data_IF_729757634453
#
_entry.id   IF_729757634453
#
_cell.length_a   1.000
_cell.length_b   1.000
_cell.length_c   1.000
_cell.angle_alpha   90.00
_cell.angle_beta   90.00
_cell.angle_gamma   90.00
#
_symmetry.space_group_name_H-M   'P 1'
#
loop_
_entity.id
_entity.type
_entity.pdbx_description
1 polymer ?
#
# COMPACT_ATOMS: atom_id res chain seq x y z
N UNK A 1 3.92 18.78 1.81
CA UNK A 1 5.26 19.11 1.85
C UNK A 1 5.89 17.50 2.24
N UNK A 2 6.89 17.38 3.07
CA UNK A 2 7.25 16.15 3.26
C UNK A 2 6.74 14.95 3.22
N UNK A 3 5.87 14.51 3.96
CA UNK A 3 4.48 13.20 3.57
C UNK A 3 4.06 13.25 2.13
N UNK A 4 3.74 13.82 2.00
CA UNK A 4 3.33 14.19 0.33
C UNK A 4 4.27 13.87 -0.57
N UNK A 5 5.26 14.50 -0.82
CA UNK A 5 6.87 13.77 -1.37
C UNK A 5 7.27 12.08 -1.40
N UNK A 6 6.97 11.89 -0.25
CA UNK A 6 6.91 10.71 -0.01
C UNK A 6 5.68 10.12 -0.77
N UNK A 7 4.42 10.39 -0.34
CA UNK A 7 3.49 9.67 -1.04
C UNK A 7 3.62 9.50 -2.36
N UNK A 8 3.97 10.66 -3.35
CA UNK A 8 4.42 10.64 -4.73
C UNK A 8 5.49 9.84 -5.20
N UNK A 9 6.66 9.60 -4.44
CA UNK A 9 7.82 8.91 -4.34
C UNK A 9 7.88 7.60 -4.58
N UNK A 10 6.31 6.79 -3.75
CA UNK A 10 6.12 5.90 -3.02
C UNK A 10 5.39 5.04 -4.76
N UNK A 11 4.80 6.24 -5.05
CA UNK A 11 3.22 6.05 -5.90
C UNK A 11 4.14 5.89 -7.19
N UNK A 12 5.35 7.19 -7.87
CA UNK A 12 6.03 6.81 -9.21
C UNK A 12 6.65 5.43 -8.82
N UNK A 13 7.14 4.97 -7.69
CA UNK A 13 7.96 3.65 -7.58
C UNK A 13 7.30 2.47 -8.03
N UNK A 14 6.24 2.52 -7.56
CA UNK A 14 4.83 1.34 -7.54
C UNK A 14 5.01 1.47 -9.11
N UNK A 15 4.67 2.08 -10.04
CA UNK A 15 4.43 2.82 -11.27
C UNK A 15 5.92 2.22 -12.26
N UNK A 16 6.85 2.37 -11.42
CA UNK A 16 8.08 1.55 -12.06
C UNK A 16 7.97 0.31 -12.02
N UNK A 17 8.08 -0.22 -10.94
CA UNK A 17 8.09 -1.61 -10.96
C UNK A 17 7.13 -2.47 -11.62
N UNK A 18 5.77 -1.72 -11.66
CA UNK A 18 4.74 -2.22 -12.71
C UNK A 18 5.48 -1.99 -14.16
N UNK A 19 6.01 -0.93 -14.49
CA UNK A 19 6.64 -1.21 -16.07
C UNK A 19 7.48 -2.17 -16.50
N UNK A 20 8.43 -2.23 -15.60
CA UNK A 20 9.87 -3.24 -15.50
C UNK A 20 9.08 -4.62 -15.69
N UNK A 21 7.85 -4.71 -14.35
CA UNK A 21 7.04 -6.22 -14.71
C UNK A 21 6.81 -6.21 -16.24
N UNK A 22 6.07 -5.44 -16.64
CA UNK A 22 5.37 -5.68 -18.12
C UNK A 22 6.51 -5.82 -18.99
N UNK A 23 7.98 -5.40 -19.27
CA UNK A 23 8.59 -5.57 -19.75
C UNK A 23 9.46 -7.52 -19.76
N UNK A 24 9.21 -7.68 -18.53
CA UNK A 24 8.95 -9.12 -18.46
C UNK A 24 8.02 -10.08 -18.24
N UNK A 25 7.08 -9.32 -19.63
CA UNK A 25 6.29 -9.97 -19.92
C UNK A 25 5.07 -10.52 -19.07
N UNK A 26 4.92 -9.43 -17.75
CA UNK A 26 3.27 -9.24 -17.39
C UNK A 26 2.19 -8.37 -17.87
N UNK A 27 1.25 -9.05 -17.92
CA UNK A 27 -0.03 -8.42 -18.83
C UNK A 27 -0.57 -8.47 -17.74
N UNK A 28 -0.67 -6.87 -17.74
CA UNK A 28 -1.79 -6.32 -16.11
C UNK A 28 -3.01 -6.08 -16.73
N UNK A 29 -3.18 -6.25 -18.23
CA UNK A 29 -4.90 -5.52 -19.43
C UNK A 29 -5.27 -6.89 -18.69
N UNK A 30 -5.00 -8.18 -18.48
CA UNK A 30 -5.36 -9.40 -17.79
C UNK A 30 -6.04 -9.64 -16.55
N UNK A 31 -5.60 -8.42 -16.29
CA UNK A 31 -6.34 -8.58 -14.40
C UNK A 31 -7.62 -8.21 -14.52
N UNK A 32 -8.56 -8.99 -13.84
CA UNK A 32 -9.46 -8.38 -13.52
C UNK A 32 -10.35 -8.02 -12.04
N UNK A 33 -11.28 -8.22 -11.85
CA UNK A 33 -11.96 -7.49 -10.34
C UNK A 33 -11.30 -8.91 -9.46
N UNK A 34 -11.44 -10.04 -9.89
CA UNK A 34 -10.86 -11.23 -8.97
C UNK A 34 -10.12 -12.15 -9.27
N UNK A 35 -9.28 -11.76 -11.02
CA UNK A 35 -8.59 -12.48 -11.20
C UNK A 35 -6.96 -11.56 -11.24
N UNK A 36 -5.99 -11.68 -10.15
CA UNK A 36 -4.57 -10.81 -10.52
C UNK A 36 -3.37 -11.98 -10.45
N UNK A 37 -3.52 -12.95 -10.39
CA UNK A 37 -2.61 -13.66 -10.29
C UNK A 37 -1.78 -14.26 -11.08
N UNK A 38 -0.51 -14.79 -10.83
CA UNK A 38 0.27 -15.23 -12.30
C UNK A 38 0.03 -16.55 -12.98
N UNK A 39 -1.35 -17.02 -12.52
CA UNK A 39 -2.35 -17.91 -13.56
C UNK A 39 -2.79 -16.72 -14.59
N UNK A 40 -2.89 -15.47 -14.44
CA UNK A 40 -3.78 -14.61 -15.69
C UNK A 40 -2.61 -14.07 -16.60
N UNK A 41 -1.34 -14.25 -16.13
CA UNK A 41 -0.70 -13.62 -17.17
C UNK A 41 0.88 -14.73 -17.13
N UNK A 42 1.31 -14.36 -18.28
CA UNK A 42 3.11 -15.42 -18.39
C UNK A 42 3.72 -15.24 -17.88
N UNK A 43 4.21 -13.90 -17.08
CA UNK A 43 5.48 -13.43 -16.50
C UNK A 43 5.05 -13.74 -14.62
N UNK A 44 4.62 -14.85 -14.57
CA UNK A 44 4.13 -15.42 -12.91
C UNK A 44 5.23 -14.74 -12.00
N UNK A 45 6.58 -15.41 -12.30
CA UNK A 45 7.85 -14.63 -11.58
C UNK A 45 7.81 -13.14 -10.86
N UNK A 46 7.98 -12.08 -12.63
CA UNK A 46 8.08 -10.91 -12.38
C UNK A 46 6.78 -10.44 -11.72
N UNK A 47 5.50 -10.75 -12.03
CA UNK A 47 4.77 -10.75 -10.87
C UNK A 47 4.58 -10.44 -9.51
N UNK A 48 4.97 -11.71 -9.00
CA UNK A 48 5.27 -12.09 -7.54
C UNK A 48 6.68 -10.98 -7.11
N UNK A 49 8.18 -10.96 -7.91
CA UNK A 49 8.74 -9.87 -7.16
C UNK A 49 8.18 -8.57 -7.20
N UNK A 50 7.40 -8.18 -8.27
CA UNK A 50 7.16 -7.06 -8.85
C UNK A 50 6.08 -6.38 -7.53
N UNK A 51 5.18 -7.59 -6.82
CA UNK A 51 4.45 -7.10 -5.87
C UNK A 51 4.88 -7.04 -4.51
N UNK A 52 6.48 -7.74 -4.09
CA UNK A 52 6.83 -7.98 -2.81
C UNK A 52 7.81 -6.92 -2.95
N UNK A 53 8.23 -6.34 -4.30
CA UNK A 53 8.84 -4.68 -4.20
C UNK A 53 7.94 -4.09 -3.99
N UNK A 54 6.43 -3.86 -4.61
CA UNK A 54 5.80 -2.29 -4.12
C UNK A 54 5.67 -2.12 -2.72
N UNK A 55 4.77 -4.07 -2.20
CA UNK A 55 5.16 -3.96 -0.57
C UNK A 55 6.34 -3.23 -0.09
N UNK A 56 7.14 -3.55 -0.32
CA UNK A 56 8.50 -3.18 0.43
C UNK A 56 8.65 -1.72 0.65
N UNK A 57 8.26 -1.00 -0.19
CA UNK A 57 7.98 0.25 -0.88
C UNK A 57 7.04 1.23 0.38
N UNK A 58 5.95 0.66 -0.07
CA UNK A 58 4.58 0.75 1.13
C UNK A 58 5.53 0.73 2.45
N UNK A 59 5.94 -0.51 2.80
CA UNK A 59 6.03 -0.78 4.40
C UNK A 59 7.09 0.26 4.89
N UNK A 60 8.06 1.12 3.94
CA UNK A 60 9.02 2.17 4.46
C UNK A 60 8.06 3.21 4.09
N UNK A 61 7.51 3.59 3.85
CA UNK A 61 6.10 4.44 3.92
C UNK A 61 5.27 4.62 5.44
N UNK A 62 5.21 3.60 5.38
CA UNK A 62 4.43 3.74 6.26
C UNK A 62 4.80 3.24 8.06
N UNK A 63 6.37 3.34 7.94
CA UNK A 63 7.25 3.55 8.66
C UNK A 63 7.70 5.02 9.28
N UNK A 64 7.51 5.78 8.39
CA UNK A 64 7.71 7.00 7.99
C UNK A 64 6.47 7.81 8.96
N UNK A 65 4.76 7.84 8.34
CA UNK A 65 3.81 8.09 8.51
C UNK A 65 3.77 7.80 10.39
N UNK A 66 4.32 6.05 10.89
CA UNK A 66 4.14 6.02 12.36
C UNK A 66 5.36 7.17 13.24
N UNK A 67 6.51 7.67 12.30
CA UNK A 67 7.35 8.37 12.93
C UNK A 67 6.89 10.01 13.29
N UNK A 68 6.17 9.67 12.33
CA UNK A 68 5.66 11.43 12.29
C UNK A 68 4.14 11.73 13.44
N UNK A 69 2.91 10.68 13.15
CA UNK A 69 2.13 10.14 13.73
C UNK A 69 2.79 10.13 15.61
N UNK A 70 3.72 9.73 15.79
CA UNK A 70 4.00 9.73 17.06
C UNK A 70 4.83 10.81 17.87
N UNK A 71 5.60 11.76 16.48
CA UNK A 71 5.86 13.39 17.11
C UNK A 71 5.11 13.84 16.83
N UNK A 72 3.83 13.94 16.17
CA UNK A 72 2.75 14.76 16.83
C UNK A 72 1.87 14.32 17.70
N UNK A 73 1.57 12.67 18.28
CA UNK A 73 1.00 12.41 19.31
C UNK A 73 0.32 13.57 20.77
N UNK A 74 1.36 14.12 20.85
CA UNK A 74 1.05 15.31 22.66
C UNK A 74 0.03 16.66 21.66
N UNK A 75 0.96 17.01 20.43
CA UNK A 75 0.09 18.35 19.84
C UNK A 75 -0.59 18.34 18.65
N UNK A 76 -0.75 17.13 18.13
CA UNK A 76 -1.38 16.59 16.23
C UNK A 76 -2.62 17.44 16.54
N UNK A 77 -3.09 17.83 15.98
CA UNK A 77 -4.81 17.75 15.45
C UNK A 77 -5.21 16.86 14.63
N UNK A 78 -7.01 16.77 14.60
CA UNK A 78 -7.19 15.73 13.93
C UNK A 78 -6.96 15.88 12.44
N UNK A 79 -7.04 16.95 12.13
CA UNK A 79 -6.90 17.13 10.19
C UNK A 79 -5.43 16.57 10.14
N UNK A 80 -4.36 17.04 10.90
CA UNK A 80 -3.17 15.86 10.72
C UNK A 80 -3.11 14.60 10.96
N UNK A 81 -3.75 14.12 11.20
CA UNK A 81 -4.03 12.35 11.73
C UNK A 81 -4.63 12.12 10.59
N UNK A 82 -5.83 12.63 10.09
CA UNK A 82 -6.69 12.37 9.02
C UNK A 82 -6.01 12.47 7.20
N UNK A 83 -4.91 13.87 7.62
CA UNK A 83 -4.11 14.08 6.44
C UNK A 83 -3.31 12.51 6.15
N UNK A 84 -2.66 12.04 7.17
CA UNK A 84 -1.76 11.19 7.20
C UNK A 84 -2.08 10.11 6.73
N UNK A 85 -3.78 9.78 7.12
CA UNK A 85 -4.45 8.66 6.66
C UNK A 85 -4.82 8.52 4.87
N UNK A 86 -5.51 9.65 4.88
CA UNK A 86 -5.41 9.79 3.39
C UNK A 86 -4.03 9.01 2.43
N UNK A 87 -2.99 10.14 3.03
CA UNK A 87 -1.71 9.34 2.52
C UNK A 87 -1.63 7.94 2.37
N UNK A 88 -2.02 7.26 3.53
CA UNK A 88 -1.75 5.46 3.54
C UNK A 88 -2.82 4.93 2.72
N UNK A 89 -3.83 5.70 2.71
CA UNK A 89 -4.97 5.19 1.42
C UNK A 89 -4.67 5.36 0.03
N UNK A 90 -3.98 6.63 -0.30
CA UNK A 90 -3.65 6.78 -1.71
C UNK A 90 -2.51 5.79 -2.23
N UNK A 91 -1.12 5.78 -1.35
CA UNK A 91 -0.13 4.85 -1.18
C UNK A 91 -0.96 3.63 -1.43
N UNK A 92 -1.56 2.84 -0.23
CA UNK A 92 -2.06 1.61 -0.60
C UNK A 92 -3.21 1.33 -1.55
N UNK A 93 -4.03 2.26 -1.69
CA UNK A 93 -4.71 2.21 -3.35
C UNK A 93 -3.62 1.89 -4.52
N UNK A 94 -1.95 2.54 -4.87
CA UNK A 94 -1.59 2.49 -6.24
C UNK A 94 -0.72 0.75 -6.11
N UNK A 95 -1.48 0.18 -4.74
CA UNK A 95 -0.74 -1.19 -4.77
C UNK A 95 -1.91 -2.18 -5.88
N UNK A 96 -3.28 -1.41 -5.99
CA UNK A 96 -4.48 -2.44 -6.76
C UNK A 96 -4.03 -2.54 -8.33
N UNK A 97 -2.78 -1.50 -9.09
CA UNK A 97 -2.50 -1.23 -10.63
C UNK A 97 -1.43 -2.46 -10.37
N UNK A 98 -0.75 -3.26 -9.57
CA UNK A 98 0.48 -3.93 -9.48
C UNK A 98 -0.69 -5.57 -9.28
N UNK A 99 -2.00 -5.63 -8.89
CA UNK A 99 -3.30 -6.47 -8.28
C UNK A 99 -3.19 -7.17 -7.31
N UNK A 100 -2.71 -6.26 -6.27
CA UNK A 100 -2.76 -6.20 -5.01
C UNK A 100 -4.23 -5.51 -4.93
N UNK A 101 -5.10 -6.01 -4.55
CA UNK A 101 -6.49 -5.48 -4.87
C UNK A 101 -7.39 -5.09 -2.95
N UNK A 102 -8.47 -4.30 -2.99
CA UNK A 102 -8.73 -4.72 -1.83
C UNK A 102 -8.09 -4.40 -0.41
N UNK A 103 -7.04 -3.95 -0.21
CA UNK A 103 -6.11 -2.74 1.10
C UNK A 103 -7.05 -1.62 1.45
N UNK A 104 -7.49 -0.98 0.42
CA UNK A 104 -7.90 0.62 0.49
C UNK A 104 -9.09 0.79 0.76
N UNK A 105 -9.99 -0.58 -0.06
CA UNK A 105 -11.75 -0.77 0.34
C UNK A 105 -11.80 -0.78 1.82
N UNK A 106 -11.35 -1.64 2.12
CA UNK A 106 -11.69 -2.61 3.53
C UNK A 106 -10.94 -1.51 4.28
N UNK A 107 -10.07 -0.79 4.76
CA UNK A 107 -9.54 -0.20 5.54
C UNK A 107 -10.32 1.01 5.29
N UNK A 108 -11.02 1.83 4.40
CA UNK A 108 -11.81 2.72 4.12
C UNK A 108 -13.29 3.20 4.71
N UNK A 109 -13.44 1.74 4.46
CA UNK A 109 -14.55 1.46 5.65
C UNK A 109 -14.67 1.04 6.64
N UNK A 110 -13.77 0.50 7.28
CA UNK A 110 -13.43 0.62 8.81
C UNK A 110 -13.61 2.42 9.16
N UNK A 111 -12.65 2.86 8.80
CA UNK A 111 -12.88 4.40 8.87
C UNK A 111 -13.95 5.07 9.20
N UNK A 112 -14.87 4.76 7.86
CA UNK A 112 -16.58 5.28 8.53
C UNK A 112 -17.06 4.81 9.63
N UNK A 113 -16.83 3.79 10.38
CA UNK A 113 -17.22 3.26 11.66
C UNK A 113 -16.11 4.24 13.04
N UNK A 114 -15.04 3.77 12.51
CA UNK A 114 -14.11 4.53 13.46
C UNK A 114 -12.99 5.20 12.85
N UNK A 115 -12.96 6.77 12.74
CA UNK A 115 -12.21 7.48 11.91
C UNK A 115 -11.03 7.83 12.88
N UNK A 116 -9.76 7.92 11.34
CA UNK A 116 -8.51 8.15 11.94
C UNK A 116 -8.01 9.29 12.57
N UNK A 117 -8.42 9.94 13.45
CA UNK A 117 -8.59 11.53 13.90
C UNK A 117 -7.30 11.50 15.18
N UNK A 118 -6.58 10.31 15.84
CA UNK A 118 -5.88 10.43 16.50
C UNK A 118 -4.24 9.81 16.36
N UNK A 119 -3.06 9.94 17.08
CA UNK A 119 -2.09 8.66 16.51
C UNK A 119 -1.92 7.37 16.81
N UNK A 120 -3.03 7.07 17.99
CA UNK A 120 -2.97 5.79 18.36
C UNK A 120 -3.97 5.00 17.37
N UNK A 121 -4.90 5.49 16.74
CA UNK A 121 -6.06 4.61 15.79
C UNK A 121 -5.10 4.89 14.32
N UNK A 122 -3.86 5.91 14.29
CA UNK A 122 -3.37 5.93 13.07
C UNK A 122 -2.46 4.41 12.74
N UNK A 123 -2.01 4.45 13.98
CA UNK A 123 -0.95 2.93 14.01
C UNK A 123 -1.60 1.56 14.08
N UNK A 124 -3.17 1.85 14.73
CA UNK A 124 -3.62 0.25 14.00
C UNK A 124 -3.94 0.64 13.65
N UNK A 125 -4.25 1.16 12.20
CA UNK A 125 -4.94 1.35 11.12
C UNK A 125 -3.42 0.85 10.48
N UNK A 126 -2.25 1.51 10.51
CA UNK A 126 -0.99 0.83 10.14
C UNK A 126 -0.84 -0.43 10.41
N UNK A 127 -1.14 -0.91 11.39
CA UNK A 127 -0.46 -2.65 11.65
C UNK A 127 -1.51 -3.48 10.72
N UNK A 128 -2.78 -3.09 10.67
CA UNK A 128 -3.81 -3.95 9.71
C UNK A 128 -3.39 -3.64 8.45
N UNK A 129 -2.71 -2.82 8.06
CA UNK A 129 -2.20 -2.45 6.75
C UNK A 129 -1.14 -3.64 5.92
N UNK A 130 -0.44 -3.47 7.30
CA UNK A 130 1.13 -4.44 7.31
C UNK A 130 0.85 -5.73 7.32
N UNK A 131 0.03 -6.33 7.89
CA UNK A 131 -1.12 -7.52 8.37
C UNK A 131 -1.11 -8.13 6.94
N UNK A 132 -2.07 -7.40 6.09
CA UNK A 132 -2.39 -7.59 5.04
C UNK A 132 -1.59 -7.61 4.17
N UNK A 133 -1.28 -6.77 3.75
CA UNK A 133 0.78 -6.78 3.27
C UNK A 133 1.40 -7.97 3.23
N UNK A 134 1.69 -8.42 4.27
CA UNK A 134 2.08 -9.72 5.19
C UNK A 134 1.72 -11.02 4.58
N UNK A 135 -0.05 -10.84 4.64
CA UNK A 135 -0.37 -11.55 3.71
C UNK A 135 -0.27 -11.83 2.63
N UNK A 136 -0.13 -11.33 1.44
CA UNK A 136 0.21 -10.60 0.58
C UNK A 136 1.65 -11.22 0.44
N UNK A 137 2.20 -10.97 0.66
CA UNK A 137 3.91 -11.26 0.90
C UNK A 137 4.00 -12.74 0.53
N UNK A 138 3.77 -13.41 1.99
CA UNK A 138 3.61 -14.98 2.11
C UNK A 138 3.26 -15.67 0.99
N UNK A 139 2.15 -15.39 0.60
CA UNK A 139 1.12 -15.87 -0.23
C UNK A 139 2.11 -16.19 -2.19
N UNK A 140 3.18 -14.54 -2.34
CA UNK A 140 4.06 -15.36 -3.46
C UNK A 140 5.01 -16.27 -3.62
N UNK A 141 5.20 -16.53 -2.06
CA UNK A 141 6.20 -17.93 -2.26
C UNK A 141 7.64 -17.75 -2.78
N UNK A 142 7.89 -16.59 -3.22
CA UNK A 142 9.52 -16.81 -3.06
C UNK A 142 10.66 -17.26 -2.32
N UNK A 143 10.82 -18.47 -2.81
CA UNK A 143 12.18 -19.16 -1.81
C UNK A 143 12.80 -18.93 -3.03
#
# INVERSE_FOLDING_TARGET
AMLESSSDNVKNKILQIKEEAAKKGVNFKAFTGTATGSKVTNGGSALREAKVQAINEVEKFLKIIEKEALILKKNGNSSQFLAMFDFMLEVTGSLDEIGIKGIKSSISEEAKSNPVNTAERLVEVKAKIENKLEGVKKRQKLD
#
